data_IF_974979505639
#
_entry.id   IF_974979505639
#
_cell.length_a   1.000
_cell.length_b   1.000
_cell.length_c   1.000
_cell.angle_alpha   90.00
_cell.angle_beta   90.00
_cell.angle_gamma   90.00
#
_symmetry.space_group_name_H-M   'P 1'
#
loop_
_entity.id
_entity.type
_entity.pdbx_description
1 polymer ?
#
# COMPACT_ATOMS: atom_id res chain seq x y z
N UNK A 1 9.21 -37.14 -15.25
CA UNK A 1 8.74 -35.17 -14.99
C UNK A 1 10.08 -34.88 -14.03
N UNK A 2 10.74 -33.88 -15.28
CA UNK A 2 12.12 -33.52 -15.22
C UNK A 2 12.22 -31.87 -14.48
N UNK A 3 13.25 -31.41 -14.10
CA UNK A 3 13.32 -30.43 -13.07
C UNK A 3 12.84 -29.09 -13.87
N UNK A 4 12.83 -29.01 -15.05
CA UNK A 4 12.72 -27.74 -15.88
C UNK A 4 11.23 -27.33 -15.36
N UNK A 5 10.60 -27.68 -15.02
CA UNK A 5 8.87 -27.69 -15.07
C UNK A 5 8.88 -26.79 -13.33
N UNK A 6 9.55 -27.05 -12.91
CA UNK A 6 9.98 -26.00 -11.45
C UNK A 6 10.35 -24.67 -12.04
N UNK A 7 10.85 -24.81 -12.95
CA UNK A 7 11.92 -23.33 -13.10
C UNK A 7 11.21 -22.42 -14.19
N UNK A 8 10.52 -23.27 -14.77
CA UNK A 8 9.05 -22.15 -15.35
C UNK A 8 7.99 -22.03 -14.23
N UNK A 9 7.85 -22.35 -13.80
CA UNK A 9 6.40 -21.62 -12.38
C UNK A 9 7.56 -20.94 -11.64
N UNK A 10 8.37 -20.96 -10.87
CA UNK A 10 9.44 -19.70 -10.54
C UNK A 10 9.87 -18.62 -11.44
N UNK A 11 9.88 -18.99 -12.59
CA UNK A 11 10.03 -17.92 -13.59
C UNK A 11 8.74 -16.78 -13.81
N UNK A 12 7.42 -17.67 -13.49
CA UNK A 12 5.99 -16.86 -13.93
C UNK A 12 5.97 -16.52 -12.57
N UNK A 13 6.37 -16.69 -11.23
CA UNK A 13 6.36 -15.90 -10.17
C UNK A 13 6.91 -14.54 -9.95
N UNK A 14 7.91 -14.50 -10.60
CA UNK A 14 8.85 -13.51 -10.53
C UNK A 14 8.52 -12.76 -12.09
N UNK A 15 7.46 -12.85 -12.83
CA UNK A 15 6.81 -12.02 -13.42
C UNK A 15 5.34 -11.42 -13.25
N UNK A 16 4.74 -12.49 -12.08
CA UNK A 16 3.63 -11.38 -11.19
C UNK A 16 4.33 -11.28 -10.27
N UNK A 17 5.50 -10.13 -10.51
CA UNK A 17 5.28 -8.49 -9.52
C UNK A 17 3.70 -7.78 -9.50
N UNK A 18 3.23 -8.07 -8.32
CA UNK A 18 2.28 -7.04 -8.32
C UNK A 18 2.74 -5.81 -7.99
N UNK A 19 2.89 -5.34 -8.89
CA UNK A 19 2.73 -3.98 -9.20
C UNK A 19 1.31 -4.02 -8.95
N UNK A 20 0.48 -3.94 -8.26
CA UNK A 20 -0.95 -3.83 -7.83
C UNK A 20 -0.66 -1.94 -7.53
N UNK A 21 -1.59 -1.83 -7.35
CA UNK A 21 -1.95 -0.57 -7.13
C UNK A 21 -2.45 -0.76 -5.77
N UNK A 22 -1.74 -0.97 -4.78
CA UNK A 22 -2.40 -1.20 -3.50
C UNK A 22 -1.19 -1.36 -2.63
N UNK A 23 -0.61 -0.31 -1.49
CA UNK A 23 0.07 -0.15 -0.23
C UNK A 23 0.41 -1.58 -0.46
N UNK A 24 -0.76 -2.39 0.70
CA UNK A 24 -0.56 -3.56 1.06
C UNK A 24 0.27 -4.68 0.66
N UNK A 25 0.03 -4.58 -0.84
CA UNK A 25 0.99 -5.42 -1.72
C UNK A 25 2.65 -5.37 -1.92
N UNK A 26 2.98 -4.21 -1.69
CA UNK A 26 4.49 -4.11 -1.30
C UNK A 26 4.80 -5.15 -0.15
N UNK A 27 6.20 -5.94 -0.50
CA UNK A 27 6.70 -6.85 0.33
C UNK A 27 7.30 -5.72 1.75
N UNK A 28 7.61 -4.81 1.37
CA UNK A 28 7.92 -3.99 3.05
C UNK A 28 6.85 -3.41 3.80
N UNK A 29 5.84 -3.17 3.25
CA UNK A 29 5.02 -2.73 3.78
C UNK A 29 4.55 -4.22 4.35
N UNK A 30 3.97 -5.57 3.65
CA UNK A 30 4.08 -6.60 4.93
C UNK A 30 4.77 -6.66 5.70
N UNK A 31 6.17 -6.50 5.55
CA UNK A 31 7.32 -6.91 6.58
C UNK A 31 7.06 -5.77 7.52
N UNK A 32 6.42 -4.60 7.67
CA UNK A 32 6.99 -3.54 7.96
C UNK A 32 5.55 -3.73 9.20
N UNK A 33 4.47 -3.96 8.87
CA UNK A 33 3.41 -4.47 9.74
C UNK A 33 3.46 -5.62 10.50
N UNK A 34 4.40 -6.31 9.92
CA UNK A 34 4.58 -7.91 10.83
C UNK A 34 5.72 -8.05 11.50
N UNK A 35 6.15 -7.00 11.82
CA UNK A 35 7.36 -6.19 12.55
C UNK A 35 6.74 -5.56 13.81
N UNK A 36 5.39 -4.91 13.40
CA UNK A 36 4.86 -3.82 14.11
C UNK A 36 4.06 -4.72 15.26
N UNK A 37 3.16 -6.34 14.71
CA UNK A 37 3.08 -6.97 15.05
C UNK A 37 3.53 -8.05 16.55
N UNK A 38 4.91 -8.72 15.70
CA UNK A 38 5.67 -9.52 16.47
C UNK A 38 6.70 -8.24 17.36
N UNK A 39 6.71 -7.86 17.33
CA UNK A 39 7.94 -6.44 18.18
C UNK A 39 7.54 -5.33 18.83
N UNK A 40 7.05 -4.40 18.33
CA UNK A 40 6.25 -3.26 18.75
C UNK A 40 5.35 -3.74 19.43
N UNK A 41 4.27 -4.06 19.00
CA UNK A 41 3.08 -4.25 19.99
C UNK A 41 3.24 -5.05 21.48
N UNK A 42 4.30 -6.30 21.53
CA UNK A 42 4.53 -7.32 22.52
C UNK A 42 4.67 -6.16 23.63
N UNK A 43 5.36 -5.14 23.64
CA UNK A 43 5.94 -3.94 24.56
C UNK A 43 5.48 -3.05 24.77
N UNK A 44 4.21 -2.93 23.98
CA UNK A 44 3.19 -1.24 23.88
C UNK A 44 2.00 -1.39 24.07
N UNK A 45 1.57 -2.81 24.14
CA UNK A 45 0.15 -2.72 24.30
C UNK A 45 -0.04 -4.20 24.97
N UNK A 46 -1.00 -4.46 25.98
CA UNK A 46 -1.56 -5.06 26.40
C UNK A 46 -2.26 -6.59 25.32
N UNK A 47 -1.83 -7.62 25.86
CA UNK A 47 -2.13 -9.00 24.69
C UNK A 47 -3.54 -9.32 24.16
N UNK A 48 -4.66 -9.09 25.30
CA UNK A 48 -6.10 -8.97 24.58
C UNK A 48 -5.69 -8.20 23.31
N UNK A 49 -5.56 -7.00 23.17
CA UNK A 49 -6.11 -6.29 22.45
C UNK A 49 -5.03 -6.25 21.05
N UNK A 50 -4.12 -6.59 21.24
CA UNK A 50 -2.60 -6.52 20.19
C UNK A 50 -3.49 -7.28 18.54
N UNK A 51 -4.25 -8.27 18.89
CA UNK A 51 -5.12 -8.93 17.69
C UNK A 51 -5.63 -8.19 17.04
N UNK A 52 -6.67 -7.35 17.67
CA UNK A 52 -8.02 -6.67 17.24
C UNK A 52 -7.70 -5.25 16.78
N UNK A 53 -6.09 -4.71 17.54
CA UNK A 53 -5.92 -3.64 16.51
C UNK A 53 -5.05 -3.62 15.58
N UNK A 54 -4.54 -4.98 15.31
CA UNK A 54 -3.40 -5.62 13.84
C UNK A 54 -4.29 -5.72 12.92
N UNK A 55 -5.63 -6.62 13.10
CA UNK A 55 -6.76 -6.47 12.00
C UNK A 55 -7.26 -5.37 11.74
N UNK A 56 -7.34 -4.10 12.59
CA UNK A 56 -8.24 -3.13 12.33
C UNK A 56 -7.12 -2.39 11.20
N UNK A 57 -5.71 -2.72 11.77
CA UNK A 57 -4.93 -1.71 10.71
C UNK A 57 -4.65 -2.31 9.85
N UNK A 58 -4.58 -3.69 9.47
CA UNK A 58 -4.52 -4.41 8.26
C UNK A 58 -5.56 -3.93 7.22
N UNK A 59 -6.96 -4.41 8.06
CA UNK A 59 -8.31 -3.89 6.83
C UNK A 59 -7.98 -2.29 6.69
N UNK A 60 -7.49 -1.67 7.27
CA UNK A 60 -7.77 0.00 7.46
C UNK A 60 -6.36 0.21 6.08
N UNK A 61 -5.46 -0.92 5.80
CA UNK A 61 -4.52 -0.47 5.08
C UNK A 61 -5.30 -1.22 3.61
N UNK A 62 -5.65 -2.37 3.52
CA UNK A 62 -6.27 -2.73 2.41
C UNK A 62 -7.43 -1.76 1.72
N UNK A 63 -7.68 -1.34 2.69
CA UNK A 63 -8.98 -0.34 2.12
C UNK A 63 -8.54 1.22 1.51
N UNK A 64 -6.65 1.10 1.27
CA UNK A 64 -6.31 2.30 0.42
C UNK A 64 -6.80 2.96 -0.63
N UNK A 65 -7.32 1.50 -1.18
CA UNK A 65 -7.93 1.35 -2.68
C UNK A 65 -9.01 1.80 -2.71
N UNK A 66 -10.32 1.82 -2.03
CA UNK A 66 -11.45 2.62 -1.64
C UNK A 66 -11.15 3.96 -1.26
N UNK A 67 -11.09 4.79 -2.56
CA UNK A 67 -10.92 6.27 -2.78
C UNK A 67 -12.21 6.95 -3.34
N UNK A 68 -12.55 7.95 -2.90
CA UNK A 68 -14.10 8.55 -2.59
C UNK A 68 -13.84 9.09 -4.44
N UNK A 69 -14.80 8.62 -4.91
CA UNK A 69 -14.95 9.12 -6.46
C UNK A 69 -14.15 10.11 -6.53
N UNK A 70 -13.21 10.68 -7.44
CA UNK A 70 -12.62 11.57 -8.09
C UNK A 70 -13.76 11.66 -8.89
N UNK A 71 -14.14 12.96 -9.12
CA UNK A 71 -15.38 13.64 -10.14
C UNK A 71 -15.16 12.30 -11.27
N UNK A 72 -16.05 11.89 -12.22
CA UNK A 72 -16.64 11.50 -13.33
C UNK A 72 -14.85 10.90 -13.99
N UNK A 73 -13.93 10.90 -13.47
CA UNK A 73 -12.76 10.88 -14.62
C UNK A 73 -11.29 10.18 -13.37
N UNK A 74 -11.93 9.21 -12.83
CA UNK A 74 -10.40 8.80 -11.33
C UNK A 74 -10.41 7.12 -12.60
N UNK A 75 -9.90 6.94 -13.31
CA UNK A 75 -9.61 5.80 -13.88
C UNK A 75 -8.97 4.80 -13.28
N UNK A 76 -9.07 4.41 -12.14
CA UNK A 76 -8.51 3.44 -11.27
C UNK A 76 -7.53 3.01 -11.69
N UNK A 77 -6.16 3.36 -11.90
CA UNK A 77 -4.73 3.17 -12.16
C UNK A 77 -4.13 4.34 -11.91
N UNK A 78 -2.95 3.81 -11.22
CA UNK A 78 -1.44 4.33 -10.83
C UNK A 78 -0.69 3.67 -11.64
N UNK A 79 0.91 4.89 -12.04
CA UNK A 79 2.46 3.89 -12.41
C UNK A 79 2.72 3.72 -11.06
N UNK A 80 4.14 3.38 -11.50
CA UNK A 80 4.62 2.35 -10.43
C UNK A 80 5.48 3.32 -10.04
N UNK A 81 6.32 4.63 -10.33
CA UNK A 81 6.41 5.78 -9.01
C UNK A 81 5.64 6.84 -8.69
N UNK A 82 4.34 6.56 -9.14
CA UNK A 82 3.25 6.97 -7.83
C UNK A 82 3.30 6.07 -7.06
N UNK A 83 3.42 4.88 -7.02
CA UNK A 83 3.02 3.76 -6.08
C UNK A 83 3.91 3.65 -5.22
N UNK A 84 5.00 3.75 -5.85
CA UNK A 84 6.89 3.46 -4.94
C UNK A 84 6.56 5.10 -3.84
N UNK A 85 6.12 6.14 -4.77
CA UNK A 85 6.15 7.32 -3.47
C UNK A 85 5.16 7.07 -1.88
N UNK A 86 4.15 6.38 -2.72
CA UNK A 86 2.71 6.06 -1.89
C UNK A 86 3.39 4.93 -0.59
N UNK A 87 4.25 3.77 -1.34
CA UNK A 87 5.21 3.13 -0.54
C UNK A 87 6.34 3.20 0.64
N UNK A 88 7.09 4.50 0.09
CA UNK A 88 8.20 4.74 0.49
C UNK A 88 7.55 5.71 2.04
N UNK A 89 6.24 6.61 1.47
CA UNK A 89 5.70 7.85 2.49
C UNK A 89 5.22 7.01 3.70
N UNK A 90 4.39 5.58 3.60
CA UNK A 90 3.77 4.96 4.07
C UNK A 90 4.76 4.53 5.35
N UNK A 91 6.25 4.00 4.57
CA UNK A 91 7.21 3.35 5.59
C UNK A 91 7.77 4.30 6.85
N UNK A 92 7.93 5.19 5.78
CA UNK A 92 8.38 6.74 6.53
C UNK A 92 7.14 7.08 7.77
N UNK A 93 5.93 6.64 7.19
CA UNK A 93 5.55 7.64 8.72
C UNK A 93 5.66 6.42 9.91
N UNK A 94 5.16 5.41 9.06
CA UNK A 94 5.44 3.39 10.34
C UNK A 94 6.38 4.00 11.11
N UNK A 95 7.51 4.38 10.70
CA UNK A 95 9.03 4.54 11.76
C UNK A 95 8.98 5.79 12.24
N UNK A 96 8.42 6.34 11.80
CA UNK A 96 8.03 7.66 13.13
C UNK A 96 7.38 7.25 14.21
N UNK A 97 6.35 6.69 13.87
CA UNK A 97 5.24 6.08 14.95
C UNK A 97 6.02 5.63 16.02
N UNK A 98 6.84 4.60 15.19
CA UNK A 98 7.51 3.56 16.18
C UNK A 98 8.38 3.87 16.33
N UNK A 99 9.25 4.91 16.13
CA UNK A 99 10.75 5.33 16.92
C UNK A 99 10.23 6.42 17.82
N UNK A 100 8.42 6.94 18.29
CA UNK A 100 8.09 8.04 19.39
C UNK A 100 7.75 7.10 20.51
N UNK A 101 7.56 6.03 20.23
CA UNK A 101 7.71 5.02 21.66
C UNK A 101 6.30 4.85 22.47
N UNK A 102 5.22 5.60 21.94
CA UNK A 102 3.99 5.09 22.31
C UNK A 102 3.23 4.43 22.56
N UNK A 103 2.26 4.13 23.49
CA UNK A 103 2.06 3.04 23.51
C UNK A 103 0.13 2.82 24.31
N UNK A 104 -0.23 2.02 24.05
CA UNK A 104 -1.53 1.64 24.07
C UNK A 104 -2.42 2.36 23.61
N UNK A 105 -3.57 2.99 24.45
CA UNK A 105 -5.10 3.75 23.55
C UNK A 105 -3.69 5.04 22.60
N UNK A 106 -2.89 5.65 22.80
CA UNK A 106 -1.79 6.87 22.68
C UNK A 106 -1.96 6.35 20.68
N UNK A 107 -0.65 5.24 20.83
CA UNK A 107 -0.28 4.18 19.93
C UNK A 107 -1.74 4.16 19.09
N UNK A 108 -2.76 3.78 19.46
CA UNK A 108 -4.15 3.64 18.50
C UNK A 108 -4.60 4.98 17.78
N UNK A 109 -4.68 5.89 18.71
CA UNK A 109 -5.38 6.92 18.43
C UNK A 109 -4.03 7.47 17.28
N UNK A 110 -3.19 7.72 17.42
CA UNK A 110 -1.83 8.26 16.55
C UNK A 110 -1.41 7.83 15.19
N UNK A 111 -1.75 6.15 15.51
CA UNK A 111 -1.59 4.85 14.26
C UNK A 111 -3.00 5.31 13.40
N UNK A 112 -3.77 5.65 14.24
CA UNK A 112 -5.17 5.39 12.80
C UNK A 112 -5.15 6.93 12.68
N UNK A 113 -5.16 8.06 13.21
CA UNK A 113 -4.47 9.31 12.43
C UNK A 113 -3.79 9.39 11.28
N UNK A 114 -2.36 8.44 11.67
CA UNK A 114 -1.38 7.97 10.70
C UNK A 114 -1.80 7.97 9.40
N UNK A 115 -2.88 6.59 9.19
CA UNK A 115 -3.36 5.80 8.25
C UNK A 115 -4.38 6.65 7.31
N UNK A 116 -5.00 7.59 8.38
CA UNK A 116 -5.76 8.42 7.47
C UNK A 116 -5.26 9.53 6.65
N UNK A 117 -3.97 9.96 6.84
CA UNK A 117 -3.37 11.23 6.36
C UNK A 117 -2.56 10.11 5.28
N UNK A 118 -1.82 9.12 5.39
CA UNK A 118 -1.42 8.24 4.30
C UNK A 118 -2.34 7.85 3.20
N UNK A 119 -3.69 7.26 3.48
CA UNK A 119 -4.85 7.15 2.22
C UNK A 119 -4.84 8.40 1.70
N UNK A 120 -5.14 9.70 2.74
CA UNK A 120 -5.53 10.88 1.55
C UNK A 120 -4.01 11.56 0.92
N UNK A 121 -3.05 11.26 1.02
CA UNK A 121 -1.93 11.54 0.58
C UNK A 121 -1.77 10.08 -0.73
N UNK A 122 -1.93 9.49 -0.59
CA UNK A 122 -2.51 8.33 -1.78
C UNK A 122 -3.26 8.84 -3.00
N UNK A 123 -4.58 9.25 -2.21
CA UNK A 123 -5.36 9.81 -2.85
C UNK A 123 -5.16 10.76 -4.17
N UNK A 124 -4.26 11.86 -3.20
CA UNK A 124 -3.54 13.05 -3.42
C UNK A 124 -2.81 12.77 -5.16
N UNK A 125 -1.78 11.40 -4.70
CA UNK A 125 -0.88 11.08 -5.62
C UNK A 125 -1.42 10.61 -6.72
N UNK A 126 -2.16 9.45 -6.60
CA UNK A 126 -3.13 8.96 -7.70
C UNK A 126 -3.79 10.24 -8.37
N UNK A 127 -4.55 11.68 -7.89
CA UNK A 127 -5.40 12.40 -8.69
C UNK A 127 -4.16 12.73 -9.37
N UNK A 128 -3.43 13.28 -8.69
CA UNK A 128 -1.83 14.22 -9.66
C UNK A 128 -1.90 13.02 -10.80
N UNK A 129 -1.20 11.64 -10.61
CA UNK A 129 -0.70 11.12 -12.09
C UNK A 129 -1.52 11.09 -12.61
N UNK A 130 -3.06 10.83 -12.71
CA UNK A 130 -4.54 10.99 -13.23
C UNK A 130 -4.39 11.90 -13.87
N UNK A 131 -4.55 13.28 -13.59
CA UNK A 131 -4.16 14.64 -13.97
C UNK A 131 -3.13 14.66 -14.84
N UNK A 132 -1.86 15.07 -14.74
CA UNK A 132 -0.88 15.50 -15.35
C UNK A 132 0.04 14.58 -16.27
N UNK A 133 -0.01 13.14 -15.73
CA UNK A 133 1.04 12.22 -16.41
C UNK A 133 0.66 10.76 -16.92
N UNK A 134 -0.92 10.98 -16.48
CA UNK A 134 -1.81 9.55 -17.62
C UNK A 134 -2.39 10.53 -18.37
N UNK A 135 -1.90 9.98 -19.75
CA UNK A 135 -1.91 10.12 -21.12
C UNK A 135 -2.31 11.90 -21.37
N UNK A 136 -0.89 12.67 -21.03
CA UNK A 136 -0.89 13.89 -21.09
C UNK A 136 -1.50 14.39 -22.80
N UNK A 137 -0.71 13.84 -23.38
CA UNK A 137 -0.65 14.14 -24.77
C UNK A 137 -2.10 13.69 -25.82
N UNK A 138 -3.27 14.56 -25.70
CA UNK A 138 -4.65 14.46 -26.79
C UNK A 138 -4.33 13.24 -28.23
N UNK A 139 -2.78 13.49 -28.45
CA UNK A 139 -2.64 13.57 -30.14
C UNK A 139 -1.06 12.46 -30.24
N UNK A 140 -1.32 11.49 -31.18
CA UNK A 140 0.53 11.01 -31.28
C UNK A 140 1.02 10.06 -30.66
N UNK A 141 1.05 8.58 -31.01
CA UNK A 141 1.78 7.48 -30.93
C UNK A 141 2.50 7.45 -29.06
N UNK A 142 1.87 6.59 -28.89
CA UNK A 142 2.09 5.53 -27.69
C UNK A 142 3.92 6.24 -27.34
N UNK A 143 3.93 6.42 -26.02
CA UNK A 143 4.76 6.58 -24.62
C UNK A 143 3.89 5.51 -23.83
N UNK A 144 4.33 4.36 -23.53
CA UNK A 144 3.50 3.04 -22.97
C UNK A 144 3.73 3.71 -21.33
N UNK A 145 2.50 4.04 -21.09
CA UNK A 145 3.04 4.63 -19.59
C UNK A 145 2.23 3.08 -19.00
N UNK A 146 3.22 2.80 -17.99
CA UNK A 146 3.14 1.70 -17.08
C UNK A 146 2.42 1.45 -16.23
N UNK A 147 0.90 1.92 -16.34
CA UNK A 147 -0.18 2.27 -15.68
C UNK A 147 -0.49 0.49 -14.97
N UNK A 148 -0.88 0.41 -13.65
CA UNK A 148 -1.13 -0.41 -13.22
C UNK A 148 -2.57 -0.03 -12.63
N UNK A 149 -3.38 -1.38 -12.23
CA UNK A 149 -5.14 -1.49 -11.91
C UNK A 149 -4.77 -0.96 -9.93
N UNK A 150 -5.73 -0.12 -9.63
CA UNK A 150 -5.70 -0.16 -8.11
C UNK A 150 -7.46 -1.48 -7.77
N UNK A 151 -6.32 -2.56 -7.78
CA UNK A 151 -6.92 -3.32 -7.41
C UNK A 151 -7.92 -3.21 -6.19
N UNK A 152 -9.08 -3.75 -5.98
CA UNK A 152 -9.46 -4.20 -4.76
C UNK A 152 -9.30 -5.61 -4.55
N UNK A 153 -8.49 -5.64 -3.41
CA UNK A 153 -7.66 -6.89 -2.99
C UNK A 153 -8.95 -8.57 -3.10
N UNK A 154 -9.19 -8.59 -4.05
CA UNK A 154 -9.73 -10.29 -4.70
C UNK A 154 -8.51 -11.20 -3.19
N UNK A 155 -9.35 -11.59 -2.24
CA UNK A 155 -9.00 -12.83 -1.17
C UNK A 155 -9.91 -13.97 -2.26
#
# INVERSE_FOLDING_TARGET
MGPQVALLVAALAGCLLPAGGCVICDQRVVAALDALEKEYLPTHMARERQRQVMETIRQTVRNFWDLPYLEDAFMGVIDEATMETSVLGFLRSMTLITNSDIADDTFVKEFSWMLTLEKAAFQRNVARFQREDFCPNKCVSSIRINATLILPLQV
#
